data_IF_804639439879
#
_entry.id   IF_804639439879
#
_cell.length_a   1.000
_cell.length_b   1.000
_cell.length_c   1.000
_cell.angle_alpha   90.00
_cell.angle_beta   90.00
_cell.angle_gamma   90.00
#
_symmetry.space_group_name_H-M   'P 1'
#
loop_
_entity.id
_entity.type
_entity.pdbx_description
1 polymer ?
#
# COMPACT_ATOMS: atom_id res chain seq x y z
N UNK A 1 3.33 -6.81 -16.29
CA UNK A 1 3.54 -8.06 -16.20
C UNK A 1 2.43 -8.07 -14.86
N UNK A 2 1.54 -8.90 -14.65
CA UNK A 2 0.28 -9.57 -13.88
C UNK A 2 1.04 -9.34 -12.70
N UNK A 3 0.50 -8.82 -11.20
CA UNK A 3 0.31 -9.03 -10.35
C UNK A 3 0.54 -10.62 -9.90
N UNK A 4 1.67 -10.81 -8.99
CA UNK A 4 1.89 -12.40 -8.57
C UNK A 4 1.75 -12.40 -6.78
N UNK A 5 0.80 -11.64 -6.85
CA UNK A 5 0.22 -12.00 -4.87
C UNK A 5 -0.91 -13.20 -4.71
N UNK A 6 -1.38 -13.11 -5.61
CA UNK A 6 -2.51 -13.94 -5.30
C UNK A 6 -2.38 -15.66 -5.76
N UNK A 7 -1.09 -15.67 -6.64
CA UNK A 7 -0.12 -16.95 -7.25
C UNK A 7 1.00 -17.08 -6.00
N UNK A 8 1.07 -16.08 -5.23
CA UNK A 8 2.22 -16.31 -3.97
C UNK A 8 1.47 -16.82 -2.79
N UNK A 9 0.20 -16.43 -2.56
CA UNK A 9 -0.75 -17.18 -1.41
C UNK A 9 -1.18 -18.45 -1.88
N UNK A 10 -2.00 -18.72 -3.12
CA UNK A 10 -2.58 -19.87 -3.44
C UNK A 10 -1.80 -20.96 -3.71
N UNK A 11 -0.14 -20.92 -3.99
CA UNK A 11 0.91 -21.49 -4.25
C UNK A 11 0.80 -22.15 -2.98
N UNK A 12 0.49 -21.54 -1.58
CA UNK A 12 1.59 -21.84 -0.55
C UNK A 12 0.25 -22.11 -0.12
N UNK A 13 -1.06 -22.53 -0.10
CA UNK A 13 -2.16 -22.81 0.43
C UNK A 13 -2.73 -21.70 1.24
N UNK A 14 -2.84 -20.84 1.41
CA UNK A 14 -2.98 -19.64 1.86
C UNK A 14 -4.12 -18.95 1.88
N UNK A 15 -4.54 -19.21 0.30
CA UNK A 15 -6.03 -18.84 0.02
C UNK A 15 -6.45 -19.80 -0.93
N UNK A 16 -7.79 -20.45 -0.91
CA UNK A 16 -8.28 -21.53 -1.42
C UNK A 16 -9.00 -21.27 -3.02
N UNK A 17 -8.98 -19.91 -3.37
CA UNK A 17 -9.11 -19.80 -4.47
C UNK A 17 -8.68 -18.36 -4.67
N UNK A 18 -8.45 -18.50 -6.73
CA UNK A 18 -7.61 -17.27 -6.96
C UNK A 18 -8.48 -16.06 -6.65
N UNK A 19 -9.19 -15.46 -5.64
CA UNK A 19 -10.00 -14.21 -5.28
C UNK A 19 -9.20 -13.01 -4.11
N UNK A 20 -9.38 -12.08 -4.73
CA UNK A 20 -8.50 -11.27 -3.71
C UNK A 20 -9.57 -10.52 -2.49
N UNK A 21 -10.50 -11.66 -2.53
CA UNK A 21 -11.87 -11.80 -1.03
C UNK A 21 -11.02 -12.38 -0.18
N UNK A 22 -10.30 -13.43 -0.53
CA UNK A 22 -9.76 -14.26 0.35
C UNK A 22 -8.48 -13.96 1.31
N UNK A 23 -7.94 -12.81 0.68
CA UNK A 23 -6.61 -11.96 1.06
C UNK A 23 -6.93 -11.44 2.83
N UNK A 24 -6.33 -11.25 3.52
CA UNK A 24 -6.80 -10.92 4.63
C UNK A 24 -5.63 -9.70 5.13
N UNK A 25 -5.70 -8.76 5.30
CA UNK A 25 -5.01 -7.60 6.11
C UNK A 25 -4.62 -7.24 7.63
N UNK A 26 -3.35 -6.70 8.11
CA UNK A 26 -3.28 -5.90 8.77
C UNK A 26 -2.70 -4.50 8.20
N UNK A 27 -3.53 -3.88 9.03
CA UNK A 27 -3.71 -2.40 8.91
C UNK A 27 -3.25 -1.59 9.51
N UNK A 28 -2.59 -0.50 9.03
CA UNK A 28 -1.59 0.57 10.07
C UNK A 28 -0.78 -0.18 11.18
N UNK A 29 -0.14 -1.33 10.63
CA UNK A 29 0.98 -2.38 11.78
C UNK A 29 2.29 -1.03 12.20
N UNK A 30 1.75 0.42 12.86
CA UNK A 30 2.86 0.84 12.69
C UNK A 30 3.63 1.39 14.19
N UNK A 31 3.33 0.08 14.73
CA UNK A 31 4.75 0.07 15.88
C UNK A 31 5.03 -1.33 16.25
N UNK A 32 5.63 -1.79 17.09
CA UNK A 32 6.27 -3.18 17.45
C UNK A 32 5.05 -3.76 17.64
N UNK A 33 4.18 -3.72 19.04
CA UNK A 33 3.49 -4.07 19.30
C UNK A 33 2.48 -5.24 18.16
N UNK A 34 1.94 -3.88 17.27
CA UNK A 34 1.39 -4.49 16.34
C UNK A 34 1.88 -5.39 15.13
N UNK A 35 3.31 -5.19 14.82
CA UNK A 35 3.98 -6.04 14.17
C UNK A 35 3.79 -7.43 14.75
N UNK A 36 4.11 -7.40 16.01
CA UNK A 36 4.07 -9.14 16.72
C UNK A 36 2.96 -9.10 16.52
N UNK A 37 2.07 -8.17 16.82
CA UNK A 37 0.09 -8.88 16.65
C UNK A 37 0.17 -9.45 15.48
N UNK A 38 0.52 -9.03 14.30
CA UNK A 38 0.27 -9.56 12.55
C UNK A 38 0.74 -10.35 12.31
N UNK A 39 2.11 -10.57 12.61
CA UNK A 39 2.96 -11.70 12.36
C UNK A 39 2.76 -13.14 13.17
N UNK A 40 1.85 -12.66 14.49
CA UNK A 40 1.44 -14.24 15.47
C UNK A 40 0.20 -14.78 14.92
N UNK A 41 -0.06 -14.01 13.61
CA UNK A 41 -1.27 -14.67 13.13
C UNK A 41 -2.55 -13.78 13.06
N UNK A 42 -2.60 -12.51 14.20
CA UNK A 42 -3.74 -11.72 14.43
C UNK A 42 -4.30 -11.97 15.38
N UNK A 43 -4.49 -11.30 16.54
CA UNK A 43 -5.79 -12.22 17.49
C UNK A 43 -7.11 -11.66 17.24
N UNK A 44 -7.20 -10.85 15.86
CA UNK A 44 -8.46 -10.49 15.37
C UNK A 44 -9.39 -11.17 15.42
N UNK A 45 -10.65 -11.68 16.65
CA UNK A 45 -11.80 -11.85 16.07
C UNK A 45 -12.69 -11.89 15.19
N UNK A 46 -12.13 -12.81 13.84
CA UNK A 46 -13.31 -12.84 12.87
C UNK A 46 -14.40 -14.16 13.25
N UNK A 47 -15.80 -13.44 13.56
CA UNK A 47 -16.71 -14.02 13.67
C UNK A 47 -16.82 -15.54 15.00
N UNK A 48 -16.42 -15.47 15.77
CA UNK A 48 -16.63 -16.14 17.06
C UNK A 48 -15.72 -17.57 16.91
N UNK A 49 -15.69 -18.29 15.72
CA UNK A 49 -14.74 -19.46 15.98
C UNK A 49 -13.97 -19.98 14.68
N UNK A 50 -13.39 -18.72 13.64
CA UNK A 50 -12.17 -18.84 13.14
C UNK A 50 -11.00 -18.19 13.44
N UNK A 51 -9.87 -18.89 13.52
CA UNK A 51 -8.47 -17.29 13.17
C UNK A 51 -8.70 -17.38 11.90
N UNK A 52 -8.54 -16.21 11.54
CA UNK A 52 -8.14 -15.32 10.49
C UNK A 52 -6.71 -15.24 10.23
N UNK A 53 -5.95 -15.60 9.20
CA UNK A 53 -4.44 -15.78 8.82
C UNK A 53 -4.42 -14.54 8.63
N UNK A 54 -3.69 -13.36 9.09
CA UNK A 54 -2.62 -12.51 7.96
C UNK A 54 -2.40 -12.90 7.33
N UNK A 55 -2.15 -12.12 5.61
CA UNK A 55 -1.64 -12.66 4.94
C UNK A 55 -0.61 -11.44 4.13
N UNK A 56 -1.32 -10.27 4.60
CA UNK A 56 -0.42 -8.74 3.77
C UNK A 56 -0.76 -8.36 5.32
N UNK A 57 0.67 -7.33 4.86
CA UNK A 57 0.87 -6.19 6.21
C UNK A 57 0.55 -5.08 5.77
N UNK A 58 -0.12 -4.14 6.20
CA UNK A 58 0.26 -2.44 5.77
C UNK A 58 1.05 -1.66 6.60
N UNK A 59 1.42 -1.09 6.07
CA UNK A 59 2.08 -0.33 7.31
C UNK A 59 2.41 1.68 6.81
N UNK A 60 2.70 2.14 7.54
CA UNK A 60 3.02 3.68 7.33
C UNK A 60 4.18 4.24 7.42
N UNK A 61 4.77 5.19 6.26
CA UNK A 61 5.90 5.34 6.52
C UNK A 61 5.95 7.01 6.23
N UNK A 62 6.62 7.58 7.82
CA UNK A 62 6.58 9.39 7.37
C UNK A 62 8.11 9.30 8.18
N UNK A 63 9.02 9.97 8.04
CA UNK A 63 10.19 10.67 8.63
C UNK A 63 10.26 11.03 10.35
N UNK A 64 10.79 10.93 10.86
CA UNK A 64 10.73 11.22 12.69
C UNK A 64 10.51 12.66 12.17
N UNK A 65 9.81 13.20 13.60
CA UNK A 65 9.48 14.31 13.53
C UNK A 65 10.98 15.44 14.45
N UNK A 66 12.00 14.05 14.78
CA UNK A 66 12.83 14.64 15.63
C UNK A 66 14.38 14.07 15.12
N UNK A 67 15.50 14.39 15.67
CA UNK A 67 16.78 13.95 15.44
C UNK A 67 16.36 12.78 15.81
N UNK A 68 17.55 11.67 15.22
CA UNK A 68 17.84 11.61 13.84
C UNK A 68 16.49 11.27 12.90
N UNK A 69 16.66 12.25 11.96
CA UNK A 69 15.87 12.09 10.84
C UNK A 69 16.00 11.15 9.78
N UNK A 70 15.14 10.36 10.30
CA UNK A 70 15.14 8.69 9.56
C UNK A 70 13.76 8.04 9.36
N UNK A 71 13.15 7.02 8.77
CA UNK A 71 11.99 6.32 7.77
C UNK A 71 11.52 6.00 9.46
N UNK A 72 10.29 6.16 9.55
CA UNK A 72 9.51 5.20 10.79
C UNK A 72 8.24 4.65 10.27
N UNK A 73 8.09 3.64 11.12
CA UNK A 73 7.01 3.68 10.90
C UNK A 73 5.50 4.03 11.88
N UNK A 74 4.79 5.11 10.85
CA UNK A 74 3.80 5.92 11.62
C UNK A 74 2.87 6.54 10.46
N UNK A 75 1.40 7.20 10.67
CA UNK A 75 0.63 8.23 10.06
C UNK A 75 0.22 9.11 10.77
N UNK A 76 0.95 10.03 9.85
CA UNK A 76 -0.16 11.47 10.18
C UNK A 76 -1.45 11.70 11.06
N UNK A 77 -1.92 12.41 12.00
CA UNK A 77 -0.74 13.06 12.83
C UNK A 77 0.72 12.99 13.21
N UNK A 78 0.77 11.16 13.85
CA UNK A 78 1.58 11.17 14.50
C UNK A 78 3.28 11.56 13.87
N UNK A 79 4.28 11.62 14.74
CA UNK A 79 5.26 12.50 13.88
C UNK A 79 6.60 11.47 14.72
N UNK A 80 6.23 10.79 15.52
CA UNK A 80 6.96 9.57 16.22
C UNK A 80 6.95 7.94 16.42
N UNK A 81 7.29 7.08 15.79
CA UNK A 81 7.33 5.69 16.34
C UNK A 81 8.10 5.07 17.07
N UNK A 82 7.85 4.38 17.77
CA UNK A 82 8.67 3.00 18.66
C UNK A 82 9.83 2.00 17.40
N UNK A 83 9.19 2.08 16.41
CA UNK A 83 9.52 1.16 15.23
C UNK A 83 9.77 1.90 14.20
N UNK A 84 11.49 1.73 14.11
CA UNK A 84 11.79 2.29 12.44
C UNK A 84 11.35 1.28 11.00
N UNK A 85 11.61 2.11 9.89
CA UNK A 85 11.24 1.12 9.30
C UNK A 85 12.45 -0.04 8.89
N UNK A 86 13.57 0.26 8.99
CA UNK A 86 14.95 -0.96 9.39
C UNK A 86 13.97 -1.59 10.16
N UNK A 87 13.85 -1.75 11.31
CA UNK A 87 13.62 -2.83 12.34
C UNK A 87 12.46 -3.41 11.25
N UNK A 88 10.78 -2.70 11.37
CA UNK A 88 10.10 -3.27 10.58
C UNK A 88 10.53 -4.40 9.88
N UNK A 89 10.91 -4.09 8.75
CA UNK A 89 11.71 -4.87 7.25
C UNK A 89 12.63 -5.91 7.87
N UNK A 90 13.14 -5.96 8.97
CA UNK A 90 13.63 -7.34 9.47
C UNK A 90 12.66 -8.24 10.44
N UNK A 91 12.06 -7.08 11.18
CA UNK A 91 11.55 -8.26 11.68
C UNK A 91 9.94 -9.04 10.95
N UNK A 92 9.73 -8.49 9.24
CA UNK A 92 9.07 -9.11 8.48
C UNK A 92 9.63 -9.84 7.86
N UNK A 93 11.01 -10.09 7.46
CA UNK A 93 11.93 -10.72 6.60
C UNK A 93 11.37 -12.31 7.15
N UNK A 94 11.12 -12.80 8.17
CA UNK A 94 11.31 -14.63 8.75
C UNK A 94 9.77 -14.87 8.86
N UNK A 95 9.13 -14.32 7.81
CA UNK A 95 7.58 -15.00 7.94
C UNK A 95 7.20 -14.65 6.27
N UNK A 96 6.44 -15.62 6.02
CA UNK A 96 5.62 -16.13 4.87
C UNK A 96 4.54 -14.79 4.63
N UNK A 97 4.68 -13.39 5.05
CA UNK A 97 3.85 -12.40 4.80
C UNK A 97 3.75 -11.62 3.52
N UNK A 98 2.89 -10.87 2.72
CA UNK A 98 3.39 -10.28 1.76
C UNK A 98 3.43 -8.97 2.75
N UNK A 99 4.03 -7.52 1.99
CA UNK A 99 4.07 -6.18 2.44
C UNK A 99 3.31 -4.93 1.69
N UNK A 100 3.02 -4.07 2.24
CA UNK A 100 2.31 -2.79 1.36
C UNK A 100 2.78 -1.60 2.37
N UNK A 101 3.92 -1.05 2.29
CA UNK A 101 4.54 0.39 2.83
C UNK A 101 3.33 1.64 2.10
N UNK A 102 3.35 1.91 2.67
CA UNK A 102 2.34 3.60 2.37
C UNK A 102 2.99 4.61 3.00
N UNK A 103 3.71 4.93 1.71
CA UNK A 103 4.70 6.59 1.62
C UNK A 103 3.62 8.09 2.06
N UNK A 104 3.99 8.34 2.85
CA UNK A 104 3.48 9.68 3.04
C UNK A 104 4.39 11.20 2.58
N UNK A 105 5.70 11.17 2.54
CA UNK A 105 6.25 11.53 1.81
C UNK A 105 7.63 11.40 1.14
N UNK A 106 7.75 12.15 0.18
CA UNK A 106 9.08 11.81 -0.81
C UNK A 106 9.99 12.01 -0.37
N UNK A 107 10.57 12.89 0.90
CA UNK A 107 11.91 12.40 1.89
C UNK A 107 11.80 11.09 2.49
N UNK A 108 10.76 10.49 2.97
CA UNK A 108 10.54 8.97 3.24
C UNK A 108 11.06 7.81 1.82
N UNK A 109 10.09 8.08 0.96
CA UNK A 109 10.67 7.48 0.09
C UNK A 109 12.45 7.63 -0.43
N UNK A 110 13.08 8.48 -0.40
CA UNK A 110 13.89 8.60 -0.87
C UNK A 110 15.25 8.35 0.22
N UNK A 111 15.34 8.08 1.65
CA UNK A 111 15.58 7.68 2.56
C UNK A 111 15.44 6.32 2.69
N UNK A 112 14.45 5.91 2.31
CA UNK A 112 13.33 4.36 2.27
C UNK A 112 14.30 3.35 1.48
N UNK A 113 14.81 3.73 -0.44
CA UNK A 113 14.57 3.35 -1.57
C UNK A 113 15.81 2.46 -1.23
N UNK A 114 17.54 2.84 -0.78
CA UNK A 114 18.43 2.01 -0.37
C UNK A 114 18.31 0.57 0.48
N UNK A 115 17.53 0.82 1.78
CA UNK A 115 17.47 -0.27 2.49
C UNK A 115 15.92 -1.21 1.83
N UNK A 116 15.32 -0.80 1.42
CA UNK A 116 14.46 -1.81 0.27
C UNK A 116 15.03 -2.10 -1.16
N UNK A 117 15.85 -1.41 -1.59
CA UNK A 117 16.96 -2.45 -2.32
C UNK A 117 17.32 -3.76 -2.13
N UNK A 118 18.36 -3.25 -0.71
CA UNK A 118 19.07 -4.62 -0.24
C UNK A 118 17.98 -5.75 0.38
N UNK A 119 16.73 -5.08 1.31
CA UNK A 119 15.74 -5.90 1.30
C UNK A 119 14.97 -6.64 0.92
N UNK A 120 14.85 -6.02 0.07
CA UNK A 120 13.94 -6.39 -1.60
C UNK A 120 14.56 -7.83 -2.05
N UNK A 121 15.66 -7.28 -2.53
CA UNK A 121 16.59 -8.31 -3.44
C UNK A 121 16.72 -9.75 -2.51
N UNK A 122 15.92 -9.57 -1.18
CA UNK A 122 16.27 -11.33 -1.24
C UNK A 122 14.83 -12.14 -0.44
N UNK A 123 13.70 -11.10 -0.65
CA UNK A 123 12.66 -11.27 -0.31
C UNK A 123 11.97 -11.78 -1.21
N UNK A 124 11.41 -13.09 -1.68
CA UNK A 124 10.67 -13.82 -2.42
C UNK A 124 9.17 -13.64 -2.22
N UNK A 125 8.27 -12.56 -2.02
CA UNK A 125 7.13 -12.47 -1.70
C UNK A 125 6.50 -11.35 -2.01
N UNK A 126 5.12 -10.94 -2.06
CA UNK A 126 4.29 -10.09 -2.23
C UNK A 126 4.88 -8.43 -1.53
N UNK A 127 5.24 -8.18 -2.49
CA UNK A 127 6.05 -6.52 -1.98
C UNK A 127 5.24 -5.34 -2.97
N UNK A 128 4.28 -4.55 -1.93
CA UNK A 128 3.38 -3.33 -2.82
C UNK A 128 4.11 -2.49 -2.04
N UNK A 129 4.45 -1.19 -3.00
CA UNK A 129 5.03 0.64 -2.47
C UNK A 129 3.62 1.51 -2.98
N UNK A 130 3.39 1.96 -2.01
CA UNK A 130 2.34 2.92 -2.15
C UNK A 130 2.23 4.06 -2.03
N UNK A 131 1.48 4.90 -2.21
CA UNK A 131 1.57 6.45 -2.37
C UNK A 131 0.06 7.09 -3.13
N UNK A 132 0.13 8.31 -2.19
CA UNK A 132 -1.11 9.34 -2.83
C UNK A 132 -0.44 10.10 -3.84
N UNK A 133 -0.47 9.85 -5.13
CA UNK A 133 0.33 10.29 -6.01
C UNK A 133 -0.40 11.77 -6.79
N UNK A 134 -1.70 11.59 -6.68
CA UNK A 134 -3.26 12.71 -7.18
C UNK A 134 -3.93 13.49 -6.29
N UNK A 135 -4.38 14.26 -6.45
CA UNK A 135 -5.39 15.05 -5.58
C UNK A 135 -6.97 13.87 -6.44
N UNK A 136 -7.22 13.30 -5.19
CA UNK A 136 -9.05 12.70 -5.59
C UNK A 136 -9.81 13.52 -4.95
N UNK A 137 -11.20 12.87 -5.11
CA UNK A 137 -12.46 14.06 -4.15
C UNK A 137 -12.30 13.78 -2.43
N UNK A 138 -12.66 14.64 -2.49
CA UNK A 138 -12.38 15.71 -0.58
C UNK A 138 -11.21 15.54 -0.04
N UNK A 139 -9.95 15.11 -1.24
CA UNK A 139 -9.22 15.56 -0.74
C UNK A 139 -8.14 16.86 0.09
N UNK A 140 -7.73 16.86 0.99
CA UNK A 140 -7.19 18.01 1.61
C UNK A 140 -5.52 17.31 1.66
N UNK A 141 -5.16 16.38 1.85
CA UNK A 141 -3.38 16.55 2.09
C UNK A 141 -2.77 16.72 0.43
N UNK A 142 -1.84 17.14 0.82
CA UNK A 142 -0.97 17.28 -0.99
C UNK A 142 -0.53 16.45 -1.41
N UNK A 143 -0.57 15.46 -2.62
CA UNK A 143 -0.26 14.51 -2.91
C UNK A 143 1.00 14.21 -3.01
N UNK A 144 1.89 13.39 -3.05
CA UNK A 144 3.48 13.28 -3.34
C UNK A 144 3.35 13.36 -5.21
N UNK A 145 4.76 14.16 -5.24
CA UNK A 145 4.76 14.48 -6.68
C UNK A 145 4.64 13.28 -8.02
N UNK A 146 4.14 12.92 -8.66
CA UNK A 146 4.19 11.75 -9.50
C UNK A 146 5.49 11.21 -9.99
N UNK A 147 5.94 12.23 -10.42
CA UNK A 147 7.06 12.01 -11.18
C UNK A 147 8.22 11.60 -10.75
N UNK A 148 8.41 12.43 -9.88
CA UNK A 148 9.40 12.07 -8.55
C UNK A 148 9.53 10.95 -7.75
N UNK A 149 8.28 10.75 -7.06
CA UNK A 149 8.12 9.38 -6.87
C UNK A 149 8.42 8.16 -7.54
N UNK A 150 7.97 8.12 -8.38
CA UNK A 150 8.21 6.80 -9.95
C UNK A 150 9.47 6.78 -10.00
N UNK A 151 10.25 7.94 -9.79
CA UNK A 151 11.95 8.03 -10.75
C UNK A 151 12.29 7.48 -9.58
N UNK A 152 11.78 7.50 -8.07
CA UNK A 152 12.75 7.07 -6.83
C UNK A 152 12.18 5.18 -6.87
N UNK A 153 11.09 4.90 -7.33
CA UNK A 153 10.79 3.77 -7.03
C UNK A 153 11.01 2.62 -8.41
N UNK A 154 11.91 3.28 -9.76
CA UNK A 154 11.75 2.42 -10.90
C UNK A 154 12.78 1.69 -11.14
N UNK A 155 14.11 1.25 -10.12
CA UNK A 155 14.79 0.51 -10.15
C UNK A 155 14.63 -0.32 -9.10
N UNK A 156 13.22 -0.60 -8.31
CA UNK A 156 12.86 -1.63 -7.54
C UNK A 156 12.69 -2.61 -8.64
N UNK A 157 12.45 -3.98 -7.43
CA UNK A 157 12.42 -5.02 -8.79
C UNK A 157 11.31 -5.09 -9.60
N UNK A 158 11.25 -5.61 -10.74
CA UNK A 158 9.81 -5.19 -11.60
C UNK A 158 8.87 -6.41 -11.40
N UNK A 159 8.78 -7.03 -10.09
CA UNK A 159 7.88 -7.93 -9.86
C UNK A 159 6.87 -6.95 -8.37
N UNK A 160 7.78 -5.70 -7.99
CA UNK A 160 7.10 -4.76 -6.65
C UNK A 160 5.96 -4.35 -7.55
N UNK A 161 4.38 -4.33 -6.83
CA UNK A 161 3.59 -3.89 -7.24
C UNK A 161 3.23 -2.39 -7.21
N UNK A 162 3.39 -1.15 -7.63
CA UNK A 162 3.10 -0.01 -7.52
C UNK A 162 1.45 0.20 -7.26
N UNK A 163 1.16 0.55 -5.83
CA UNK A 163 -0.12 0.99 -5.43
C UNK A 163 -0.66 2.71 -5.56
N UNK A 164 -0.77 2.81 -6.79
CA UNK A 164 -0.93 4.40 -6.62
C UNK A 164 -2.40 5.07 -6.57
N UNK A 165 -2.48 5.68 -5.55
CA UNK A 165 -3.86 6.14 -5.33
C UNK A 165 -3.98 7.76 -5.32
N UNK A 166 -5.24 8.31 -4.58
CA UNK A 166 -5.09 9.49 -4.61
C UNK A 166 -5.64 10.21 -3.61
N UNK A 167 -5.31 11.20 -3.00
CA UNK A 167 -5.68 11.84 -1.80
C UNK A 167 -7.19 12.08 -1.70
N UNK A 168 -8.05 11.59 -0.37
CA UNK A 168 -9.39 11.50 -0.18
C UNK A 168 -9.59 11.79 0.63
N UNK A 169 -10.80 12.69 0.90
CA UNK A 169 -11.67 12.92 2.32
C UNK A 169 -13.38 12.47 1.97
N UNK A 170 -13.56 12.34 3.14
CA UNK A 170 -14.90 11.63 2.89
C UNK A 170 -15.81 12.39 4.47
N UNK A 171 -17.06 13.19 4.38
CA UNK A 171 -17.42 13.30 5.29
C UNK A 171 -18.71 12.95 5.30
N UNK A 172 -19.05 12.77 6.66
CA UNK A 172 -20.78 11.52 6.99
C UNK A 172 -21.69 12.55 6.80
N UNK A 173 -22.31 12.21 6.02
CA UNK A 173 -23.76 13.04 6.12
C UNK A 173 -24.01 14.08 5.22
N UNK A 174 -22.92 14.11 4.17
CA UNK A 174 -22.71 15.23 2.47
C UNK A 174 -22.62 14.70 1.86
N UNK A 175 -22.76 15.03 0.64
CA UNK A 175 -22.80 14.38 -0.51
C UNK A 175 -21.21 14.32 -0.60
N UNK A 176 -20.92 13.08 -1.17
CA UNK A 176 -19.60 12.98 -1.59
C UNK A 176 -19.32 12.22 -2.44
N UNK A 177 -18.47 13.83 -3.76
CA UNK A 177 -18.41 13.38 -4.78
C UNK A 177 -17.13 12.19 -5.22
N UNK A 178 -17.53 11.15 -6.27
CA UNK A 178 -16.99 10.56 -6.25
C UNK A 178 -15.70 10.79 -7.26
N UNK A 179 -14.97 9.55 -7.82
CA UNK A 179 -13.41 10.07 -8.84
C UNK A 179 -14.54 10.35 -10.11
N UNK A 180 -13.45 11.87 -10.41
CA UNK A 180 -14.34 12.02 -11.79
C UNK A 180 -13.31 11.49 -12.81
N UNK A 181 -13.89 11.61 -14.31
CA UNK A 181 -13.48 11.31 -15.30
C UNK A 181 -11.83 11.50 -15.76
N UNK A 182 -11.76 12.94 -15.15
CA UNK A 182 -10.29 13.33 -15.08
C UNK A 182 -9.76 12.81 -14.49
N UNK A 183 -9.92 12.54 -13.36
CA UNK A 183 -8.77 12.18 -11.93
C UNK A 183 -8.61 10.35 -12.80
N UNK A 184 -9.51 9.99 -13.17
CA UNK A 184 -8.80 8.44 -13.68
C UNK A 184 -8.20 8.21 -15.41
N UNK A 185 -8.39 9.47 -15.80
CA UNK A 185 -7.74 9.86 -17.19
C UNK A 185 -6.12 10.12 -16.88
N UNK A 186 -5.86 10.91 -15.72
CA UNK A 186 -4.52 11.50 -15.16
C UNK A 186 -4.32 10.24 -14.79
N UNK A 187 -4.52 9.32 -13.84
CA UNK A 187 -3.75 7.98 -13.51
C UNK A 187 -3.58 6.98 -14.20
N UNK A 188 -4.67 6.93 -15.62
CA UNK A 188 -4.28 5.90 -17.07
C UNK A 188 -3.11 6.36 -17.72
N UNK A 189 -2.67 7.64 -18.13
CA UNK A 189 -1.89 8.49 -18.72
C UNK A 189 -0.47 8.29 -17.54
N UNK A 190 0.11 8.26 -16.42
CA UNK A 190 0.55 8.34 -15.20
C UNK A 190 1.27 6.60 -16.12
N UNK A 191 0.44 6.00 -15.61
CA UNK A 191 0.42 4.60 -15.30
C UNK A 191 0.76 3.82 -16.81
N UNK A 192 0.17 4.39 -17.89
CA UNK A 192 0.53 3.86 -19.73
C UNK A 192 2.12 3.35 -19.43
N UNK A 193 3.03 4.32 -19.26
CA UNK A 193 4.26 3.45 -19.45
C UNK A 193 4.98 3.08 -18.10
N UNK A 194 4.48 2.53 -17.23
CA UNK A 194 4.98 1.50 -16.42
C UNK A 194 4.71 0.41 -16.63
N UNK A 195 6.51 -0.27 -16.29
CA UNK A 195 6.65 -1.41 -16.14
C UNK A 195 6.40 -2.89 -15.08
N UNK A 196 6.16 -2.13 -13.80
CA UNK A 196 6.11 -2.68 -12.93
C UNK A 196 4.07 -3.27 -12.91
N UNK A 197 3.68 -3.58 -12.11
CA UNK A 197 2.39 -4.14 -11.83
C UNK A 197 1.73 -2.76 -11.34
N UNK A 198 0.51 -2.69 -11.60
CA UNK A 198 0.00 -1.45 -10.80
C UNK A 198 -1.47 -1.84 -10.38
N UNK A 199 -1.54 -1.14 -9.11
CA UNK A 199 -2.76 -1.38 -8.22
C UNK A 199 -3.60 -0.12 -8.18
N UNK A 200 -4.84 -0.11 -7.91
CA UNK A 200 -5.32 1.50 -7.31
C UNK A 200 -6.27 1.78 -6.03
N UNK A 201 -5.29 1.55 -4.77
CA UNK A 201 -5.89 1.93 -3.80
C UNK A 201 -7.19 2.91 -3.76
N UNK A 202 -8.31 2.66 -3.70
CA UNK A 202 -9.59 3.58 -3.71
C UNK A 202 -10.27 3.66 -2.48
N UNK A 203 -11.03 4.88 -1.92
CA UNK A 203 -11.76 5.10 -0.65
C UNK A 203 -13.11 4.15 -1.12
N UNK A 204 -13.11 3.17 -0.22
CA UNK A 204 -14.55 2.51 -0.56
C UNK A 204 -15.98 3.13 -0.57
N UNK A 205 -16.03 4.24 0.47
CA UNK A 205 -16.85 5.06 0.56
C UNK A 205 -17.35 5.81 -0.51
N UNK A 206 -16.80 6.30 -1.77
CA UNK A 206 -16.70 6.63 -3.05
C UNK A 206 -17.00 5.58 -4.19
N UNK A 207 -17.06 4.58 -4.14
CA UNK A 207 -16.94 3.33 -4.89
C UNK A 207 -18.51 4.18 -5.53
N UNK A 208 -19.64 3.53 -4.96
CA UNK A 208 -21.00 3.91 -5.32
C UNK A 208 -21.45 4.95 -6.32
N UNK A 209 -20.54 6.09 -6.12
CA UNK A 209 -20.39 7.40 -7.58
C UNK A 209 -19.45 6.85 -8.35
N UNK A 210 -18.57 6.06 -8.41
CA UNK A 210 -17.55 6.01 -9.18
C UNK A 210 -17.53 4.47 -10.13
N UNK A 211 -18.45 4.14 -9.80
CA UNK A 211 -18.13 2.93 -11.11
C UNK A 211 -17.92 2.78 -12.03
N UNK A 212 -18.83 3.61 -12.67
CA UNK A 212 -18.18 3.71 -14.62
C UNK A 212 -16.55 4.02 -14.71
N UNK A 213 -15.96 5.10 -13.98
CA UNK A 213 -15.13 5.72 -14.18
C UNK A 213 -13.60 4.58 -13.43
N UNK A 214 -13.86 3.53 -12.35
CA UNK A 214 -13.13 3.01 -11.38
C UNK A 214 -13.03 1.55 -12.61
N UNK A 215 -14.43 1.36 -12.99
CA UNK A 215 -14.24 0.07 -14.43
C UNK A 215 -13.88 0.03 -15.05
N UNK A 216 -13.79 1.59 -15.85
CA UNK A 216 -13.12 1.92 -16.87
C UNK A 216 -11.13 2.05 -16.78
N UNK A 217 -10.79 2.31 -15.83
CA UNK A 217 -9.58 2.40 -15.36
C UNK A 217 -9.11 0.94 -15.14
N UNK A 218 -9.81 -0.25 -14.75
CA UNK A 218 -9.37 -1.35 -14.79
C UNK A 218 -8.90 -2.12 -16.39
N UNK A 219 -10.39 -1.46 -17.01
CA UNK A 219 -9.92 -2.04 -18.24
C UNK A 219 -8.68 -1.18 -19.10
N UNK A 220 -8.57 -0.07 -18.43
CA UNK A 220 -6.65 0.14 -19.24
C UNK A 220 -5.89 -0.55 -18.53
N UNK A 221 -6.15 -1.47 -17.81
CA UNK A 221 -5.08 -2.05 -16.85
C UNK A 221 -4.22 -3.20 -16.52
N UNK A 222 -5.03 -4.06 -17.92
CA UNK A 222 -4.44 -5.29 -18.09
C UNK A 222 -3.21 -5.80 -18.20
N UNK A 223 -2.13 -5.30 -17.28
CA UNK A 223 -1.04 -5.26 -17.22
C UNK A 223 -0.40 -6.03 -15.80
#
# INVERSE_FOLDING_TARGET
MSDQTLEYFLSRSGIKQRDAAEVWWSHAVNSRTRLAEALAGGFTPCSAREHCPTHMIEADIIIRGRDPKEPIMAHPPDTDSDITLKEWLEGVKEYDKGIKLDFKSLEAVYLSVVLLEEVLAQLIRPVWINADILSGPGGKARPLEPQAFLSAVRFLPTHTVLSLGWTTGWTAGTDNAGYSWDMVREMEEICRALKHPVTFPVRAALLPQSLSQLTWLLQQSDR
#
